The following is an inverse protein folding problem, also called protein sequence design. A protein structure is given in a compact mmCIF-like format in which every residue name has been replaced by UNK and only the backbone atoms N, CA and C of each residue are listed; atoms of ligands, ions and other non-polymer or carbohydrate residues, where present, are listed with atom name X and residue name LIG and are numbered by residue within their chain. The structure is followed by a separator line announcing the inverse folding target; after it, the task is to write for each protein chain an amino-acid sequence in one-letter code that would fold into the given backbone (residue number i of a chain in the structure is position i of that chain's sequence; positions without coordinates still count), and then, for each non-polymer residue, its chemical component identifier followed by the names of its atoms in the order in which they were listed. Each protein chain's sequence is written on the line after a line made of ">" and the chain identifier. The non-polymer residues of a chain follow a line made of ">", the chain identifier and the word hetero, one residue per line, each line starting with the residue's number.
data_IF_184990035068
#
_entry.id   IF_184990035068
#
_cell.length_a   1.000
_cell.length_b   1.000
_cell.length_c   1.000
_cell.angle_alpha   90.00
_cell.angle_beta   90.00
_cell.angle_gamma   90.00
#
_symmetry.space_group_name_H-M   'P 1'
#
loop_
_entity.id
_entity.type
_entity.pdbx_description
1 polymer ?
#
# COMPACT_ATOMS: atom_id res chain seq x y z
N UNK A 1 79.12 39.33 19.87
CA UNK A 1 77.78 39.79 20.99
C UNK A 1 76.80 39.24 20.81
N UNK A 2 76.23 37.75 20.77
CA UNK A 2 74.86 37.64 20.12
C UNK A 2 74.00 36.94 21.24
N UNK A 3 72.89 38.04 21.63
CA UNK A 3 71.72 37.51 22.43
C UNK A 3 71.05 36.17 21.68
N UNK A 4 70.70 35.01 22.31
CA UNK A 4 69.52 34.19 21.84
C UNK A 4 68.53 35.09 22.90
N UNK A 5 68.03 34.30 22.14
CA UNK A 5 66.29 34.75 22.75
C UNK A 5 66.10 33.41 22.37
N UNK A 6 65.42 33.16 23.51
CA UNK A 6 64.48 31.85 23.87
C UNK A 6 63.35 31.82 24.28
N UNK A 7 62.40 31.72 22.71
CA UNK A 7 61.11 31.55 22.96
C UNK A 7 60.60 30.01 23.70
N UNK A 8 59.59 30.70 24.57
CA UNK A 8 58.44 29.39 24.87
C UNK A 8 57.38 29.21 24.78
N UNK A 9 57.50 28.27 24.01
CA UNK A 9 56.48 28.06 23.35
C UNK A 9 55.55 26.88 24.69
N UNK A 10 54.22 27.52 24.60
CA UNK A 10 53.18 27.24 26.15
C UNK A 10 52.11 26.25 24.65
N UNK A 11 52.25 25.41 25.26
CA UNK A 11 51.21 24.43 24.43
C UNK A 11 50.05 24.49 24.92
N UNK A 12 48.54 24.91 24.51
CA UNK A 12 47.56 24.55 25.54
C UNK A 12 46.84 23.73 24.99
N UNK A 13 46.61 22.60 26.20
CA UNK A 13 45.60 21.74 25.69
C UNK A 13 44.02 21.75 25.66
N UNK A 14 43.61 22.24 24.81
CA UNK A 14 42.55 22.54 25.05
C UNK A 14 41.62 20.92 24.67
N UNK A 15 41.39 20.08 25.95
CA UNK A 15 40.28 19.84 26.35
C UNK A 15 39.03 19.58 25.33
N UNK A 16 39.17 18.28 24.75
CA UNK A 16 37.06 18.57 23.74
C UNK A 16 36.27 17.89 24.89
N UNK A 17 35.50 18.75 25.19
CA UNK A 17 34.09 18.88 25.60
C UNK A 17 33.31 17.88 25.09
N UNK A 18 33.12 16.39 25.48
CA UNK A 18 32.12 15.23 24.86
C UNK A 18 30.61 16.15 24.60
N UNK A 19 30.01 16.15 23.46
CA UNK A 19 29.07 16.43 23.53
C UNK A 19 27.94 15.67 24.36
N UNK A 20 27.03 16.53 24.65
CA UNK A 20 26.33 15.82 25.47
C UNK A 20 25.14 15.08 24.76
N UNK A 21 25.15 13.61 25.46
CA UNK A 21 24.37 12.68 24.79
C UNK A 21 22.75 13.03 24.64
N UNK A 22 22.17 13.05 23.33
CA UNK A 22 21.16 13.54 23.16
C UNK A 22 20.04 12.32 24.20
N UNK A 23 18.85 13.73 25.00
CA UNK A 23 18.00 13.35 26.07
C UNK A 23 17.36 12.23 25.51
N UNK A 24 17.16 11.18 25.79
CA UNK A 24 16.02 10.24 25.37
C UNK A 24 14.76 10.33 25.40
N UNK A 25 14.27 10.32 24.19
CA UNK A 25 12.47 10.51 24.19
C UNK A 25 11.70 9.73 25.01
N UNK A 26 10.96 10.49 25.97
CA UNK A 26 10.16 10.30 26.55
C UNK A 26 9.36 8.66 25.88
N UNK A 27 9.08 7.91 26.93
CA UNK A 27 8.53 6.86 26.66
C UNK A 27 7.02 6.98 26.35
N UNK A 28 6.40 6.65 25.41
CA UNK A 28 5.12 6.95 24.56
C UNK A 28 4.44 6.47 25.73
N UNK A 29 3.44 7.11 26.51
CA UNK A 29 2.54 6.86 27.42
C UNK A 29 0.82 6.61 26.52
N UNK A 30 1.10 6.72 25.45
CA UNK A 30 -0.26 6.13 24.57
C UNK A 30 -0.78 4.68 24.65
N UNK A 31 -1.67 4.66 24.66
CA UNK A 31 -2.56 3.23 24.63
C UNK A 31 -1.33 2.38 23.89
N UNK A 32 -1.15 0.94 24.75
CA UNK A 32 -0.72 -0.35 24.65
C UNK A 32 -1.45 -1.05 23.72
N UNK A 33 -1.15 -0.60 22.19
CA UNK A 33 -2.26 -1.64 21.01
C UNK A 33 -2.03 -2.88 21.55
N UNK A 34 -2.85 -4.06 21.32
CA UNK A 34 -2.43 -5.37 21.16
C UNK A 34 -2.22 -5.53 19.70
N UNK A 35 -1.17 -6.15 19.47
CA UNK A 35 -0.83 -6.97 18.18
C UNK A 35 -1.37 -8.07 17.73
N UNK A 36 -2.23 -7.52 16.47
CA UNK A 36 -2.74 -9.07 15.90
C UNK A 36 -2.27 -10.19 15.58
N UNK A 37 -2.62 -11.27 15.69
CA UNK A 37 -1.43 -12.62 15.44
C UNK A 37 -2.61 -13.01 14.37
N UNK A 38 -1.76 -13.71 12.99
CA UNK A 38 -2.98 -14.17 11.86
C UNK A 38 -3.30 -15.82 12.51
N UNK A 39 -4.72 -16.20 12.18
CA UNK A 39 -5.77 -17.12 12.53
C UNK A 39 -6.36 -17.35 11.29
N UNK A 40 -5.98 -18.28 10.42
CA UNK A 40 -6.47 -19.17 9.54
C UNK A 40 -8.31 -19.27 10.08
N UNK A 41 -9.25 -18.47 9.05
CA UNK A 41 -10.60 -18.24 9.82
C UNK A 41 -11.54 -20.03 9.61
N UNK A 42 -12.17 -20.78 10.38
CA UNK A 42 -12.89 -21.54 10.24
C UNK A 42 -13.59 -21.89 9.09
N UNK A 43 -13.52 -22.91 8.15
CA UNK A 43 -14.14 -22.95 6.91
C UNK A 43 -13.44 -22.04 5.62
N UNK A 44 -12.20 -22.05 6.07
CA UNK A 44 -11.18 -21.20 4.89
C UNK A 44 -9.58 -22.56 5.21
N UNK A 45 -9.51 -22.79 3.85
CA UNK A 45 -8.05 -22.73 3.58
C UNK A 45 -7.08 -21.69 2.67
N UNK A 46 -5.57 -22.07 3.25
CA UNK A 46 -4.82 -20.68 3.12
C UNK A 46 -3.61 -21.50 1.76
N UNK A 47 -3.77 -20.87 0.45
CA UNK A 47 -3.23 -21.29 -0.88
C UNK A 47 -1.87 -20.09 -0.60
N UNK A 48 -0.87 -20.88 -1.48
CA UNK A 48 -0.03 -19.45 -2.28
C UNK A 48 0.50 -19.76 -3.02
N UNK A 49 -0.18 -19.09 -3.89
CA UNK A 49 0.07 -19.08 -5.46
C UNK A 49 1.37 -18.65 -6.24
N UNK A 50 2.09 -19.05 -7.17
CA UNK A 50 3.67 -18.04 -7.68
C UNK A 50 2.62 -17.52 -9.37
N UNK A 51 2.55 -15.80 -9.12
CA UNK A 51 2.35 -15.06 -9.79
C UNK A 51 3.42 -14.69 -10.74
N UNK A 52 4.73 -14.78 -10.46
CA UNK A 52 5.74 -14.54 -11.56
C UNK A 52 7.58 -14.92 -10.59
N UNK A 53 8.29 -14.94 -11.32
CA UNK A 53 9.54 -15.67 -11.02
C UNK A 53 10.40 -14.57 -11.98
N UNK A 54 11.46 -13.70 -11.04
CA UNK A 54 12.33 -13.23 -11.35
C UNK A 54 13.85 -13.49 -10.45
N UNK A 55 14.91 -12.89 -10.93
CA UNK A 55 16.12 -13.07 -10.20
C UNK A 55 16.39 -13.08 -8.70
N UNK A 56 15.23 -11.38 -8.49
CA UNK A 56 15.40 -11.24 -7.34
C UNK A 56 14.30 -11.56 -6.14
N UNK A 57 13.57 -11.79 -6.87
CA UNK A 57 12.32 -12.52 -6.04
C UNK A 57 11.05 -13.44 -7.00
N UNK A 58 10.53 -13.94 -6.18
CA UNK A 58 9.51 -14.86 -6.55
C UNK A 58 8.36 -13.91 -6.30
N UNK A 59 7.23 -13.27 -6.91
CA UNK A 59 6.27 -12.58 -6.83
C UNK A 59 5.15 -13.71 -6.36
N UNK A 60 4.43 -13.91 -5.23
CA UNK A 60 2.96 -14.76 -5.06
C UNK A 60 2.06 -14.15 -4.24
N UNK A 61 1.32 -14.94 -4.18
CA UNK A 61 -0.77 -14.64 -3.36
C UNK A 61 -0.74 -14.94 -2.61
N UNK A 62 -0.76 -14.78 -1.57
CA UNK A 62 -1.34 -15.73 -0.06
C UNK A 62 -2.74 -15.43 -0.03
N UNK A 63 -3.32 -16.74 -0.25
CA UNK A 63 -5.25 -16.87 -0.47
C UNK A 63 -6.07 -17.09 0.26
N UNK A 64 -7.15 -16.46 1.07
CA UNK A 64 -7.74 -17.36 1.99
C UNK A 64 -8.65 -18.05 1.08
N UNK A 65 -8.92 -19.34 0.49
CA UNK A 65 -9.96 -19.63 -0.30
C UNK A 65 -11.22 -20.39 0.86
N UNK A 66 -12.08 -19.95 0.64
CA UNK A 66 -13.40 -20.75 1.09
C UNK A 66 -13.83 -22.39 1.05
N UNK A 67 -13.86 -22.92 1.79
CA UNK A 67 -14.20 -24.22 2.04
C UNK A 67 -15.83 -24.19 1.24
N UNK A 68 -16.04 -25.55 0.86
CA UNK A 68 -17.46 -25.69 -0.02
C UNK A 68 -17.63 -25.25 -1.38
N UNK A 69 -18.78 -25.53 -2.05
CA UNK A 69 -19.59 -25.28 -2.68
C UNK A 69 -19.68 -23.97 -3.47
N UNK A 70 -19.42 -23.08 -4.42
CA UNK A 70 -20.47 -21.99 -4.77
C UNK A 70 -19.05 -20.72 -5.26
N UNK A 71 -19.23 -19.61 -5.83
CA UNK A 71 -18.02 -18.45 -6.15
C UNK A 71 -18.32 -17.31 -5.23
N UNK A 72 -17.35 -16.73 -5.12
CA UNK A 72 -16.62 -15.68 -3.77
C UNK A 72 -16.82 -14.33 -4.80
N UNK A 73 -16.78 -12.94 -4.44
CA UNK A 73 -16.01 -11.76 -4.92
C UNK A 73 -14.72 -11.98 -4.09
N UNK A 74 -13.61 -11.57 -4.60
CA UNK A 74 -12.10 -11.18 -4.13
C UNK A 74 -11.53 -10.03 -3.47
N UNK A 75 -11.09 -9.89 -3.67
CA UNK A 75 -10.08 -8.48 -2.81
C UNK A 75 -8.60 -8.88 -2.80
N UNK A 76 -8.10 -8.06 -3.43
CA UNK A 76 -6.68 -8.21 -3.52
C UNK A 76 -5.97 -7.20 -2.16
N UNK A 77 -5.68 -7.18 -1.58
CA UNK A 77 -4.85 -6.55 -0.85
C UNK A 77 -2.93 -6.01 -0.80
N UNK A 78 -2.96 -5.07 -1.23
CA UNK A 78 -1.46 -4.38 -1.34
C UNK A 78 -0.64 -3.80 -0.48
N UNK A 79 0.45 -4.67 0.16
CA UNK A 79 0.71 -4.34 1.60
C UNK A 79 1.53 -3.07 1.47
N UNK A 80 1.54 -2.52 2.78
CA UNK A 80 2.69 -1.04 3.12
C UNK A 80 3.89 -1.46 3.07
N UNK A 81 4.63 -0.74 3.56
CA UNK A 81 6.08 -1.01 3.90
C UNK A 81 7.18 0.55 3.37
N UNK A 82 6.30 1.09 2.49
CA UNK A 82 7.51 2.62 2.20
C UNK A 82 8.08 1.71 0.93
N UNK A 83 7.37 1.12 0.01
CA UNK A 83 7.71 0.19 -1.36
C UNK A 83 9.13 -1.05 -1.19
N UNK A 84 9.98 -0.41 0.18
CA UNK A 84 10.71 -0.93 0.79
C UNK A 84 10.88 -1.91 1.59
N UNK A 85 9.84 -1.89 2.41
CA UNK A 85 9.87 -3.26 3.72
C UNK A 85 8.53 -4.04 3.05
N UNK A 86 8.56 -5.14 3.02
CA UNK A 86 7.87 -6.42 3.17
C UNK A 86 6.94 -6.44 4.33
N UNK A 87 5.34 -6.40 4.10
CA UNK A 87 4.34 -6.53 5.66
C UNK A 87 3.06 -7.10 5.06
N UNK A 88 3.25 -8.30 4.48
CA UNK A 88 2.37 -9.28 4.03
C UNK A 88 1.77 -9.86 5.07
N UNK A 89 2.60 -9.84 5.91
CA UNK A 89 2.70 -10.42 7.44
C UNK A 89 1.40 -10.13 8.44
N UNK A 90 2.13 -8.69 8.45
CA UNK A 90 0.95 -8.02 9.11
C UNK A 90 -0.58 -7.05 8.43
N UNK A 91 -0.17 -7.39 7.52
CA UNK A 91 -1.72 -7.35 7.20
C UNK A 91 -2.96 -8.45 6.64
N UNK A 92 -2.37 -9.39 7.36
CA UNK A 92 -3.09 -11.15 7.30
C UNK A 92 -4.13 -10.89 8.46
N UNK A 93 -4.24 -10.34 9.73
CA UNK A 93 -5.27 -10.40 10.55
C UNK A 93 -6.37 -9.37 9.76
N UNK A 94 -6.68 -8.40 8.91
CA UNK A 94 -7.42 -7.77 8.19
C UNK A 94 -7.93 -8.76 7.48
N UNK A 95 -7.33 -8.97 6.68
CA UNK A 95 -7.87 -10.26 5.51
C UNK A 95 -8.41 -11.19 5.70
N UNK A 96 -7.81 -12.06 7.05
CA UNK A 96 -8.31 -12.73 7.55
C UNK A 96 -10.63 -12.43 8.23
N UNK A 97 -9.97 -11.38 8.72
CA UNK A 97 -11.65 -11.37 9.02
C UNK A 97 -12.69 -10.65 8.08
N UNK A 98 -11.89 -10.24 6.74
CA UNK A 98 -12.57 -9.74 5.44
C UNK A 98 -12.86 -11.37 4.63
N UNK A 99 -12.23 -12.35 5.05
CA UNK A 99 -12.39 -13.45 4.58
C UNK A 99 -14.14 -13.75 5.45
N UNK A 100 -13.90 -14.09 6.48
CA UNK A 100 -14.92 -14.65 7.27
C UNK A 100 -16.13 -13.22 7.05
N UNK A 101 -16.00 -12.07 6.25
CA UNK A 101 -17.38 -11.73 5.58
C UNK A 101 -17.58 -11.83 4.83
N UNK A 102 -17.14 -12.76 3.79
CA UNK A 102 -17.78 -13.71 2.72
C UNK A 102 -16.95 -13.37 1.60
N UNK A 103 -15.62 -12.95 1.53
CA UNK A 103 -14.91 -12.92 0.32
C UNK A 103 -13.54 -13.66 0.37
N UNK A 104 -13.26 -14.15 -1.05
CA UNK A 104 -11.90 -14.47 -1.45
C UNK A 104 -11.13 -13.56 -1.30
N UNK A 105 -9.53 -13.33 0.02
CA UNK A 105 -8.92 -12.46 -0.14
C UNK A 105 -7.54 -13.19 -0.20
N UNK A 106 -6.86 -12.43 -0.94
CA UNK A 106 -5.73 -12.31 -1.57
C UNK A 106 -4.90 -11.41 -0.81
N UNK A 107 -3.40 -11.71 -1.12
CA UNK A 107 -2.18 -10.37 -0.41
C UNK A 107 -1.15 -10.83 -1.84
N UNK A 108 -0.79 -10.20 -2.20
CA UNK A 108 0.14 -9.90 -3.06
C UNK A 108 1.85 -9.43 -2.67
N UNK A 109 3.04 -10.12 -3.15
CA UNK A 109 4.32 -10.04 -2.35
C UNK A 109 5.24 -9.62 -3.52
N UNK A 110 4.58 -8.01 -3.86
CA UNK A 110 5.22 -7.55 -4.81
C UNK A 110 6.52 -7.15 -5.27
N UNK A 111 7.35 -7.06 -5.95
CA UNK A 111 9.15 -6.30 -5.73
C UNK A 111 9.36 -5.15 -5.16
N UNK A 112 10.06 -4.76 -3.97
CA UNK A 112 10.53 -4.14 -2.96
C UNK A 112 11.48 -2.93 -3.97
N UNK A 113 11.27 -2.08 -3.84
CA UNK A 113 12.09 -1.34 -4.46
C UNK A 113 13.39 -1.23 -3.87
N UNK A 114 14.23 -1.94 -2.87
CA UNK A 114 15.48 -2.83 -3.30
C UNK A 114 15.76 -3.90 -4.32
N UNK A 115 14.60 -4.71 -4.45
CA UNK A 115 14.33 -5.43 -5.51
C UNK A 115 14.55 -4.88 -6.86
N UNK A 116 13.58 -4.04 -7.00
CA UNK A 116 13.18 -3.55 -8.76
C UNK A 116 12.80 -1.88 -8.16
N UNK A 117 13.09 -1.35 -9.38
CA UNK A 117 12.44 0.28 -9.13
C UNK A 117 11.24 0.21 -9.75
N UNK A 118 10.44 1.49 -9.94
CA UNK A 118 9.53 1.73 -10.54
C UNK A 118 9.76 1.11 -12.12
N UNK A 119 8.96 0.83 -12.74
CA UNK A 119 7.68 0.20 -12.14
C UNK A 119 6.77 -1.40 -11.82
N UNK A 120 8.44 -2.11 -11.57
CA UNK A 120 8.25 -3.69 -11.05
C UNK A 120 7.06 -3.34 -10.13
N UNK A 121 6.46 -2.58 -8.86
CA UNK A 121 5.60 -2.93 -8.05
C UNK A 121 4.36 -2.92 -8.85
N UNK A 122 4.33 -1.98 -9.80
CA UNK A 122 2.96 -1.45 -10.45
C UNK A 122 2.99 -2.83 -11.13
N UNK A 123 3.67 -3.37 -11.99
CA UNK A 123 3.57 -4.47 -13.11
C UNK A 123 3.13 -5.93 -12.20
N UNK A 124 3.65 -6.20 -11.24
CA UNK A 124 3.49 -7.15 -9.96
C UNK A 124 1.88 -7.13 -9.28
N UNK A 125 1.26 -5.97 -9.20
CA UNK A 125 0.34 -5.98 -8.62
C UNK A 125 -0.97 -6.08 -9.70
N UNK A 126 -0.62 -5.60 -11.13
CA UNK A 126 -1.42 -5.92 -12.39
C UNK A 126 -1.09 -7.58 -12.58
N UNK A 127 0.08 -8.06 -12.62
CA UNK A 127 0.00 -9.36 -13.28
C UNK A 127 -0.84 -10.16 -11.59
N UNK A 128 -0.63 -9.71 -10.77
CA UNK A 128 -1.76 -10.47 -9.19
C UNK A 128 -3.06 -10.59 -9.46
N UNK A 129 -3.81 -9.68 -10.12
CA UNK A 129 -4.91 -9.53 -10.53
C UNK A 129 -5.13 -9.98 -12.00
N UNK A 130 -4.38 -10.23 -12.86
CA UNK A 130 -4.75 -11.17 -14.04
C UNK A 130 -4.54 -12.84 -13.12
N UNK A 131 -3.22 -12.83 -12.27
CA UNK A 131 -3.30 -14.63 -11.77
C UNK A 131 -4.27 -14.66 -11.25
N UNK A 132 -5.70 -14.20 -10.39
CA UNK A 132 -6.29 -13.97 -9.88
C UNK A 132 -7.71 -14.83 -10.67
N UNK A 133 -7.57 -13.77 -12.09
CA UNK A 133 -8.82 -14.38 -12.71
C UNK A 133 -7.65 -15.56 -13.29
N UNK A 134 -6.92 -15.99 -14.08
CA UNK A 134 -6.74 -16.76 -14.58
C UNK A 134 -6.83 -18.45 -13.63
N UNK A 135 -6.87 -18.27 -11.89
CA UNK A 135 -7.07 -19.25 -11.28
C UNK A 135 -8.31 -19.07 -10.65
N UNK A 136 -9.06 -18.02 -11.01
CA UNK A 136 -10.27 -18.40 -10.53
C UNK A 136 -11.67 -19.11 -10.34
N UNK A 137 -11.30 -20.53 -11.08
CA UNK A 137 -12.52 -21.73 -10.97
C UNK A 137 -11.33 -22.52 -9.77
N UNK A 138 -10.43 -22.37 -9.76
CA UNK A 138 -9.50 -22.52 -8.40
C UNK A 138 -9.82 -22.44 -7.15
N UNK A 139 -9.71 -21.15 -7.14
CA UNK A 139 -9.40 -19.81 -6.23
C UNK A 139 -11.54 -19.80 -5.60
N UNK A 140 -12.43 -20.29 -6.36
CA UNK A 140 -13.75 -20.00 -6.66
C UNK A 140 -14.20 -18.52 -6.28
N UNK A 141 -13.21 -17.93 -7.37
CA UNK A 141 -13.20 -16.47 -7.16
C UNK A 141 -14.55 -16.31 -8.50
N UNK A 142 -15.54 -15.30 -8.71
CA UNK A 142 -15.70 -14.84 -9.66
C UNK A 142 -15.36 -13.83 -10.37
N UNK A 143 -14.07 -13.81 -11.61
CA UNK A 143 -13.62 -12.72 -12.32
C UNK A 143 -13.75 -11.74 -12.46
N UNK A 144 -15.21 -11.61 -12.16
CA UNK A 144 -15.92 -10.27 -12.39
C UNK A 144 -16.04 -9.43 -11.54
N UNK A 145 -15.97 -10.25 -10.12
CA UNK A 145 -15.95 -9.03 -8.83
C UNK A 145 -14.49 -9.09 -7.99
N UNK A 146 -13.90 -8.97 -8.68
CA UNK A 146 -12.70 -8.35 -7.67
C UNK A 146 -12.27 -6.76 -7.88
N UNK A 147 -11.87 -6.44 -6.22
CA UNK A 147 -11.90 -5.14 -5.77
C UNK A 147 -10.04 -5.48 -5.35
N UNK A 148 -9.50 -3.91 -5.31
CA UNK A 148 -8.33 -4.04 -4.57
C UNK A 148 -8.52 -2.89 -3.44
N UNK A 149 -7.04 -3.63 -2.79
CA UNK A 149 -7.12 -2.09 -1.27
C UNK A 149 -5.73 -2.64 -1.00
N UNK A 150 -5.55 -1.25 -0.07
CA UNK A 150 -3.92 -1.14 0.67
C UNK A 150 -4.36 0.53 1.32
N UNK A 151 -2.56 0.07 2.12
CA UNK A 151 -2.25 0.82 2.91
C UNK A 151 -0.99 1.45 3.01
N UNK A 152 -0.81 2.61 3.43
CA UNK A 152 0.31 3.73 3.39
C UNK A 152 0.83 3.35 1.48
N UNK A 153 2.19 2.88 1.30
CA UNK A 153 2.66 2.69 -0.38
C UNK A 153 1.89 1.81 -0.91
N UNK A 154 1.50 0.81 -0.10
CA UNK A 154 -0.36 -0.03 -0.98
C UNK A 154 -1.35 0.72 -1.32
N UNK A 155 -1.51 1.66 -0.40
CA UNK A 155 -2.23 2.43 -1.08
C UNK A 155 -2.20 3.27 -1.95
N UNK A 156 -1.23 3.62 -1.84
CA UNK A 156 -0.43 4.57 -3.24
C UNK A 156 -0.76 3.85 -4.40
N UNK A 157 -0.39 1.95 -4.39
CA UNK A 157 -0.16 0.80 -5.22
C UNK A 157 -1.60 0.67 -5.78
N UNK A 158 -2.44 0.67 -4.56
CA UNK A 158 -3.75 0.21 -4.83
C UNK A 158 -4.71 1.45 -5.57
N UNK A 159 -4.35 2.41 -5.30
CA UNK A 159 -5.44 3.93 -6.15
C UNK A 159 -4.77 3.98 -7.54
N UNK A 160 -3.34 3.97 -7.58
CA UNK A 160 -2.67 4.10 -9.25
C UNK A 160 -3.47 2.60 -9.49
N UNK A 161 -3.10 1.42 -9.16
CA UNK A 161 -3.68 0.46 -9.79
C UNK A 161 -5.59 0.26 -9.89
N UNK A 162 -6.37 0.82 -9.53
CA UNK A 162 -7.66 1.44 -9.69
C UNK A 162 -7.62 2.83 -10.85
N UNK A 163 -6.85 3.25 -10.95
CA UNK A 163 -7.02 4.77 -11.49
C UNK A 163 -6.50 4.25 -13.25
N UNK A 164 -5.33 3.14 -13.36
CA UNK A 164 -4.63 2.85 -14.75
C UNK A 164 -5.56 1.61 -14.85
N UNK A 165 -6.79 1.21 -14.34
CA UNK A 165 -7.08 0.19 -15.25
C UNK A 165 -7.71 0.36 -16.60
N UNK A 166 -7.28 -0.86 -17.64
CA UNK A 166 -7.67 -0.54 -18.89
C UNK A 166 -6.47 0.14 -19.69
N UNK A 167 -5.79 0.95 -18.95
CA UNK A 167 -4.21 1.80 -19.29
C UNK A 167 -3.14 0.47 -20.29
N UNK A 168 -2.91 0.34 -21.18
CA UNK A 168 -1.85 -0.77 -21.53
C UNK A 168 -0.76 -0.36 -21.32
N UNK A 169 -0.42 1.17 -21.17
CA UNK A 169 1.24 1.56 -20.73
C UNK A 169 1.50 1.03 -19.15
N UNK A 170 0.48 0.91 -18.48
CA UNK A 170 0.50 0.18 -17.17
C UNK A 170 0.91 -1.25 -16.55
N UNK A 171 0.12 -1.90 -17.90
CA UNK A 171 0.19 -3.80 -18.15
C UNK A 171 1.29 -4.16 -17.41
N UNK A 172 2.60 -3.40 -17.75
CA UNK A 172 3.79 -4.26 -17.92
C UNK A 172 4.02 -5.56 -18.78
N UNK A 173 4.83 -6.59 -18.53
CA UNK A 173 5.48 -7.88 -19.33
C UNK A 173 5.26 -9.20 -18.69
N UNK A 174 4.35 -9.35 -17.61
CA UNK A 174 4.27 -9.85 -16.32
C UNK A 174 3.43 -11.43 -17.34
N UNK A 175 2.77 -12.49 -16.52
CA UNK A 175 2.22 -13.50 -17.10
C UNK A 175 0.76 -13.01 -16.82
N UNK A 176 -0.07 -13.82 -17.70
CA UNK A 176 -1.22 -13.88 -18.16
C UNK A 176 -1.76 -12.66 -18.57
N UNK A 177 -1.22 -12.09 -19.49
CA UNK A 177 -1.82 -11.48 -20.72
C UNK A 177 -3.07 -11.10 -21.13
N UNK A 178 -3.23 -12.47 -20.91
CA UNK A 178 -4.60 -12.60 -21.78
C UNK A 178 -5.74 -12.53 -20.76
N UNK A 179 -5.68 -12.17 -19.52
CA UNK A 179 -6.46 -11.53 -18.67
C UNK A 179 -6.28 -10.26 -17.99
N UNK A 180 -7.47 -9.79 -17.79
CA UNK A 180 -7.78 -8.39 -17.35
C UNK A 180 -7.10 -8.12 -16.02
N UNK A 181 -6.57 -7.03 -15.52
CA UNK A 181 -6.08 -6.19 -14.04
C UNK A 181 -7.08 -5.30 -13.89
N UNK A 182 -8.18 -5.37 -14.67
CA UNK A 182 -8.98 -4.22 -14.05
C UNK A 182 -10.03 -4.40 -12.54
N UNK A 183 -10.43 -3.15 -11.73
CA UNK A 183 -10.60 -3.87 -10.36
C UNK A 183 -12.46 -3.13 -10.57
N UNK A 184 -13.45 -3.90 -10.01
CA UNK A 184 -14.87 -3.45 -9.70
C UNK A 184 -14.66 -2.15 -8.94
N UNK A 185 -13.63 -2.23 -7.55
CA UNK A 185 -13.88 -1.24 -6.86
C UNK A 185 -12.69 -1.46 -5.95
N UNK A 186 -12.29 0.04 -5.46
CA UNK A 186 -10.58 0.42 -5.06
C UNK A 186 -11.23 0.78 -3.32
N UNK A 187 -9.83 0.19 -2.67
CA UNK A 187 -10.22 0.89 -0.77
C UNK A 187 -8.62 1.63 -1.09
N UNK A 188 -8.35 2.82 -0.69
CA UNK A 188 -7.03 3.27 -0.18
C UNK A 188 -7.02 4.16 1.50
N UNK A 189 -6.06 3.66 1.66
CA UNK A 189 -5.97 3.69 3.60
C UNK A 189 -4.45 4.51 3.67
N UNK A 190 -5.15 5.38 4.11
CA UNK A 190 -3.69 6.70 4.42
C UNK A 190 -2.73 6.55 3.48
N UNK A 191 -3.07 7.17 2.36
CA UNK A 191 -1.83 7.19 1.44
C UNK A 191 -1.86 8.32 0.33
N UNK A 192 -0.84 8.81 0.06
CA UNK A 192 -0.79 9.60 -0.77
C UNK A 192 -1.39 9.71 -2.33
N UNK A 193 -1.90 10.30 -2.90
CA UNK A 193 -2.09 10.40 -4.37
C UNK A 193 -2.08 11.12 -5.38
N UNK A 194 -1.35 12.24 -4.50
CA UNK A 194 -0.76 13.08 -5.57
C UNK A 194 0.98 13.05 -5.07
N UNK A 195 1.89 12.44 -6.07
CA UNK A 195 3.52 12.06 -5.46
C UNK A 195 3.91 13.08 -5.87
N UNK A 196 3.70 13.89 -6.86
CA UNK A 196 4.66 15.45 -7.16
C UNK A 196 4.14 16.37 -5.91
N UNK A 197 2.93 16.91 -5.87
CA UNK A 197 2.76 17.55 -4.63
C UNK A 197 3.58 17.31 -3.38
N UNK A 198 3.49 15.88 -3.21
CA UNK A 198 4.07 15.70 -1.85
C UNK A 198 5.35 15.65 -1.48
N UNK A 199 5.71 15.67 -2.63
CA UNK A 199 7.29 15.46 -2.90
C UNK A 199 8.40 17.06 -3.66
N UNK A 200 7.21 17.68 -3.83
CA UNK A 200 7.66 19.22 -4.20
C UNK A 200 8.92 20.08 -3.48
N UNK A 201 8.82 19.79 -2.40
CA UNK A 201 9.54 20.68 -1.38
C UNK A 201 10.88 19.52 -1.38
N UNK A 202 10.74 18.56 -0.84
CA UNK A 202 11.59 17.67 -0.36
C UNK A 202 11.23 16.08 -0.55
N UNK A 203 11.86 16.09 -1.68
CA UNK A 203 11.49 14.42 -1.96
C UNK A 203 11.97 13.75 -1.03
N UNK A 204 10.50 12.29 -0.44
CA UNK A 204 10.95 11.51 0.74
C UNK A 204 11.67 10.42 0.05
N UNK A 205 12.79 9.74 0.91
CA UNK A 205 13.49 9.13 0.57
C UNK A 205 13.26 7.44 0.14
N UNK A 206 12.00 7.32 1.14
CA UNK A 206 11.48 6.08 0.34
C UNK A 206 10.89 6.07 -1.41
N UNK A 207 10.43 7.69 -1.24
CA UNK A 207 10.24 7.93 -3.04
C UNK A 207 11.21 7.80 -3.79
N UNK A 208 12.62 8.31 -3.44
CA UNK A 208 13.58 8.20 -4.21
C UNK A 208 14.08 6.99 -4.38
N UNK A 209 14.09 6.20 -3.71
CA UNK A 209 14.52 4.36 -4.07
C UNK A 209 13.78 4.16 -4.32
N UNK A 210 12.00 4.45 -4.74
CA UNK A 210 11.37 3.55 -5.13
C UNK A 210 11.40 4.28 -7.09
N UNK A 211 11.50 5.84 -7.07
CA UNK A 211 11.35 5.85 -8.47
C UNK A 211 12.22 5.80 -9.06
N UNK A 212 13.58 5.98 -8.34
CA UNK A 212 15.21 6.16 -8.58
C UNK A 212 15.50 7.63 -8.41
N UNK A 213 14.93 8.53 -8.60
CA UNK A 213 14.90 10.18 -8.70
C UNK A 213 14.13 10.65 -8.07
N UNK A 214 14.78 12.64 -7.51
CA UNK A 214 14.02 13.10 -7.09
C UNK A 214 12.77 13.66 -8.19
N UNK A 215 11.73 14.66 -7.44
CA UNK A 215 10.32 15.27 -7.73
C UNK A 215 11.14 16.51 -8.55
N UNK A 216 12.49 16.77 -8.13
CA UNK A 216 12.92 18.18 -9.10
C UNK A 216 13.93 17.62 -9.59
N UNK A 217 13.77 16.30 -9.86
CA UNK A 217 14.81 16.04 -11.28
C UNK A 217 13.67 15.08 -12.50
N UNK A 218 12.53 14.44 -11.74
CA UNK A 218 11.96 14.29 -12.51
C UNK A 218 10.52 14.35 -12.16
N UNK A 219 9.69 15.47 -12.36
CA UNK A 219 8.81 16.04 -12.37
C UNK A 219 7.30 14.78 -12.74
N UNK A 220 7.74 15.11 -13.98
CA UNK A 220 6.67 14.75 -15.02
C UNK A 220 6.68 12.58 -14.72
N UNK A 221 7.54 12.37 -14.20
CA UNK A 221 7.82 10.77 -13.77
C UNK A 221 6.73 10.83 -12.40
N UNK A 222 7.10 11.61 -11.29
CA UNK A 222 6.22 12.13 -10.27
C UNK A 222 4.71 12.34 -10.59
N UNK A 223 4.60 13.09 -11.29
CA UNK A 223 3.26 13.36 -12.22
C UNK A 223 2.73 12.11 -12.69
N UNK A 224 3.46 11.43 -13.25
CA UNK A 224 2.58 10.21 -13.95
C UNK A 224 2.73 9.38 -13.13
N UNK A 225 3.18 8.70 -11.83
CA UNK A 225 2.73 7.61 -10.80
C UNK A 225 1.85 7.93 -9.79
N UNK A 226 1.57 9.80 -9.86
CA UNK A 226 0.41 10.52 -8.98
C UNK A 226 -1.21 9.51 -9.54
N UNK A 227 -2.00 8.50 -8.67
CA UNK A 227 -2.99 8.40 -8.82
C UNK A 227 -4.18 9.30 -9.57
N UNK A 228 -4.43 10.74 -8.77
CA UNK A 228 -4.76 11.48 -9.33
C UNK A 228 -5.16 11.87 -10.78
N UNK A 229 -3.75 11.67 -11.39
CA UNK A 229 -3.19 11.67 -12.69
C UNK A 229 -4.53 11.43 -13.48
N UNK A 230 -4.67 9.88 -13.26
CA UNK A 230 -5.41 9.31 -13.95
C UNK A 230 -7.07 9.15 -13.79
N UNK A 231 -7.47 10.05 -12.78
CA UNK A 231 -8.91 9.92 -12.93
C UNK A 231 -9.61 10.30 -14.08
N UNK A 232 -10.04 9.41 -14.63
CA UNK A 232 -11.23 9.78 -15.78
C UNK A 232 -12.34 8.84 -15.93
N UNK A 233 -13.48 9.12 -16.66
CA UNK A 233 -14.52 8.07 -16.60
C UNK A 233 -13.81 6.66 -16.99
N UNK A 234 -14.94 5.97 -16.29
CA UNK A 234 -14.74 4.09 -16.46
C UNK A 234 -13.81 4.26 -15.30
N UNK A 235 -13.01 4.92 -14.51
CA UNK A 235 -12.26 3.74 -13.34
C UNK A 235 -13.41 3.53 -12.00
N UNK A 236 -12.85 2.80 -11.43
CA UNK A 236 -13.62 2.47 -10.49
C UNK A 236 -14.17 2.93 -9.31
N UNK A 237 -15.56 2.65 -8.60
CA UNK A 237 -15.69 3.48 -7.04
C UNK A 237 -14.13 3.02 -6.04
N UNK A 238 -14.22 4.28 -5.19
CA UNK A 238 -13.09 4.41 -5.13
C UNK A 238 -13.37 5.15 -3.34
N UNK A 239 -13.25 4.67 -2.34
CA UNK A 239 -13.07 5.23 -0.98
C UNK A 239 -11.74 5.51 -0.61
N UNK A 240 -11.90 6.18 0.19
CA UNK A 240 -10.32 6.35 1.19
C UNK A 240 -10.76 5.98 3.00
N UNK A 241 -9.74 5.71 3.39
CA UNK A 241 -9.86 5.24 5.19
C UNK A 241 -8.34 5.84 5.49
N UNK A 242 -8.49 6.89 6.34
CA UNK A 242 -7.94 7.72 7.02
C UNK A 242 -8.04 7.62 8.93
N UNK A 243 -6.70 7.23 9.01
CA UNK A 243 -6.40 7.92 10.39
C UNK A 243 -6.72 9.08 10.83
N UNK A 244 -7.06 9.67 11.92
CA UNK A 244 -7.21 11.19 12.25
C UNK A 244 -5.84 11.90 12.43
N UNK A 245 -5.32 10.75 12.90
CA UNK A 245 -3.75 11.28 13.25
C UNK A 245 -2.53 11.37 12.32
N UNK A 246 -2.75 10.49 11.04
CA UNK A 246 -2.00 10.11 9.68
C UNK A 246 -2.05 11.40 9.20
N UNK A 247 -0.74 11.27 8.30
CA UNK A 247 -0.50 12.86 7.87
C UNK A 247 -0.52 12.33 6.03
N UNK A 248 -0.49 11.17 5.94
CA UNK A 248 -0.24 10.63 4.33
C UNK A 248 -2.19 10.65 3.75
N UNK A 249 -2.33 11.90 3.43
CA UNK A 249 -3.41 12.14 2.51
C UNK A 249 -3.33 13.02 1.22
N UNK A 250 -1.95 13.73 0.91
CA UNK A 250 -1.61 14.53 0.26
C UNK A 250 -2.70 14.05 -1.12
N UNK A 251 -3.15 14.75 -2.02
CA UNK A 251 -4.46 14.82 -3.78
C UNK A 251 -5.21 13.96 -2.99
N UNK A 252 -5.81 13.88 -2.20
CA UNK A 252 -6.74 12.90 -1.46
C UNK A 252 -8.62 13.23 -1.78
N UNK A 253 -8.27 14.73 -1.09
CA UNK A 253 -9.19 15.72 -1.33
C UNK A 253 -9.64 16.16 -2.87
N UNK A 254 -8.39 16.38 -3.34
CA UNK A 254 -8.54 16.98 -5.22
C UNK A 254 -9.02 15.81 -6.38
N UNK A 255 -8.40 14.66 -5.72
CA UNK A 255 -8.82 13.28 -6.57
C UNK A 255 -10.53 13.04 -6.40
N UNK A 256 -10.77 12.99 -4.89
CA UNK A 256 -11.99 12.80 -4.90
C UNK A 256 -13.33 13.99 -5.57
N UNK A 257 -12.75 14.71 -5.39
CA UNK A 257 -13.56 16.27 -6.36
C UNK A 257 -13.60 15.73 -7.41
N UNK A 258 -12.29 14.75 -8.43
CA UNK A 258 -12.23 14.78 -9.79
C UNK A 258 -13.35 13.51 -9.58
N UNK A 259 -13.79 13.04 -9.31
CA UNK A 259 -14.23 11.34 -9.07
C UNK A 259 -15.78 11.70 -9.01
N UNK A 260 -16.35 12.93 -8.22
CA UNK A 260 -17.43 13.26 -7.83
C UNK A 260 -17.61 13.89 -9.19
N UNK A 261 -16.91 15.07 -9.87
CA UNK A 261 -17.08 15.42 -11.03
C UNK A 261 -17.46 14.36 -12.18
N UNK A 262 -16.94 13.01 -12.12
CA UNK A 262 -17.40 12.29 -12.94
C UNK A 262 -18.43 11.40 -13.16
N UNK A 263 -18.55 11.77 -11.41
CA UNK A 263 -20.46 10.73 -11.10
C UNK A 263 -19.92 9.35 -10.66
N UNK A 264 -18.54 9.67 -10.29
CA UNK A 264 -18.16 7.92 -9.56
C UNK A 264 -17.87 8.05 -7.94
N UNK A 265 -18.72 7.23 -7.65
CA UNK A 265 -18.44 6.92 -6.18
C UNK A 265 -17.93 7.03 -5.28
N UNK A 266 -17.33 7.94 -4.49
CA UNK A 266 -16.01 8.46 -3.25
C UNK A 266 -16.61 8.86 -2.02
N UNK A 267 -16.16 8.23 -1.01
CA UNK A 267 -15.90 8.91 0.01
C UNK A 267 -15.18 8.53 1.07
N UNK A 268 -14.59 9.32 1.80
CA UNK A 268 -13.55 9.54 3.07
C UNK A 268 -13.98 8.86 4.88
N UNK A 269 -13.76 7.97 4.81
CA UNK A 269 -13.97 7.60 6.67
C UNK A 269 -13.01 7.71 7.37
N UNK A 270 -12.62 8.66 8.37
CA UNK A 270 -11.88 9.27 9.45
C UNK A 270 -12.09 8.42 10.52
N UNK A 271 -10.86 7.58 10.55
CA UNK A 271 -11.18 7.24 11.81
C UNK A 271 -10.46 7.83 13.43
N UNK A 272 -11.24 8.23 14.46
CA UNK A 272 -10.84 8.74 15.54
C UNK A 272 -9.56 8.21 16.13
N UNK A 273 -9.14 9.23 16.80
CA UNK A 273 -7.44 8.96 17.36
C UNK A 273 -6.63 7.48 17.00
N UNK A 274 -6.69 7.25 15.16
CA UNK A 274 -5.98 6.01 14.82
C UNK A 274 -5.18 6.73 14.06
N UNK A 275 -3.48 5.81 14.83
CA UNK A 275 -2.38 5.95 14.41
C UNK A 275 -2.18 5.65 12.89
N UNK A 276 -1.27 5.98 12.31
CA UNK A 276 -0.13 5.33 11.01
C UNK A 276 0.35 3.73 11.32
N UNK A 277 0.24 2.60 11.04
CA UNK A 277 -0.80 2.14 10.25
C UNK A 277 -2.03 1.87 11.43
N UNK A 278 -3.66 2.34 11.10
CA UNK A 278 -4.34 1.97 12.00
C UNK A 278 -4.68 0.29 11.73
N UNK A 279 -4.89 -0.13 10.30
CA UNK A 279 -5.07 -1.20 10.77
C UNK A 279 -4.85 -2.35 10.48
N UNK A 280 -3.48 -1.87 11.64
CA UNK A 280 -2.49 -3.44 11.65
C UNK A 280 -3.03 -3.85 13.14
N UNK A 281 -4.01 -2.87 13.97
CA UNK A 281 -4.61 -3.42 15.12
C UNK A 281 -6.15 -2.37 15.62
N UNK A 282 -6.59 -3.35 16.65
CA UNK A 282 -7.95 -2.50 17.07
C UNK A 282 -7.75 -1.39 17.90
N UNK A 283 -8.66 -0.69 18.05
CA UNK A 283 -10.06 -0.88 17.83
C UNK A 283 -10.48 -0.75 16.22
N UNK A 284 -9.13 0.25 15.42
CA UNK A 284 -9.37 0.53 14.38
C UNK A 284 -9.18 -0.41 12.82
N UNK A 285 -8.46 -1.47 13.13
CA UNK A 285 -8.69 -2.76 12.29
C UNK A 285 -9.95 -3.26 12.18
N UNK A 286 -10.44 -3.26 13.20
CA UNK A 286 -12.12 -3.60 13.32
C UNK A 286 -13.22 -2.83 12.18
N UNK A 287 -12.95 -1.78 12.90
CA UNK A 287 -13.76 -0.87 11.90
C UNK A 287 -14.00 -1.01 10.56
N UNK A 288 -11.78 -0.77 10.00
CA UNK A 288 -11.61 -0.57 8.68
C UNK A 288 -12.24 -1.78 8.24
N UNK A 289 -12.32 -3.01 8.49
CA UNK A 289 -12.74 -4.45 7.99
C UNK A 289 -15.09 -3.97 7.78
N UNK A 290 -15.18 -3.55 9.02
CA UNK A 290 -16.30 -3.17 8.80
C UNK A 290 -16.98 -2.05 7.88
N UNK A 291 -15.89 -0.72 7.59
CA UNK A 291 -16.33 0.12 6.46
C UNK A 291 -15.95 -0.42 5.08
N UNK A 292 -14.56 -1.49 5.13
CA UNK A 292 -14.30 -2.49 3.96
C UNK A 292 -15.32 -3.68 3.28
N UNK A 293 -15.78 -4.67 3.88
CA UNK A 293 -16.50 -5.15 3.84
C UNK A 293 -18.04 -4.79 3.73
N UNK A 294 -18.85 -3.35 3.92
CA UNK A 294 -19.68 -2.85 3.40
C UNK A 294 -19.64 -2.06 2.12
N UNK A 295 -18.45 -1.38 1.55
CA UNK A 295 -18.37 -0.84 0.34
C UNK A 295 -17.83 -2.14 -0.64
N UNK A 296 -17.05 -3.32 -0.19
CA UNK A 296 -17.13 -4.39 -1.30
C UNK A 296 -18.76 -5.26 -1.42
N UNK A 297 -19.24 -5.19 -0.47
CA UNK A 297 -20.76 -5.82 -0.54
C UNK A 297 -21.21 -5.36 -1.39
N UNK A 298 -21.31 -4.11 -1.45
CA UNK A 298 -22.44 -2.93 -2.53
C UNK A 298 -21.78 -3.17 -3.80
N UNK A 299 -20.38 -3.34 -4.18
CA UNK A 299 -19.93 -3.12 -5.32
C UNK A 299 -19.51 -4.64 -6.02
N UNK A 300 -19.39 -5.33 -5.17
CA UNK A 300 -18.57 -7.38 -5.46
C UNK A 300 -20.44 -7.83 -5.86
N UNK A 301 -20.96 -7.55 -4.72
CA UNK A 301 -22.15 -8.87 -4.27
C UNK A 301 -21.62 -9.86 -3.42
N UNK A 302 -22.61 -10.67 -2.65
CA UNK A 302 -22.08 -11.29 -1.51
C UNK A 302 -21.93 -12.71 -2.78
N UNK A 303 -21.32 -13.65 -1.62
CA UNK A 303 -21.47 -15.06 -2.26
C UNK A 303 -22.82 -15.77 -3.24
N UNK A 304 -22.03 -16.40 -4.10
CA UNK A 304 -23.15 -17.00 -4.65
C UNK A 304 -23.10 -18.31 -4.51
N UNK A 305 -23.59 -18.89 -3.98
CA UNK A 305 -23.82 -20.75 -3.29
C UNK A 305 -24.73 -21.12 -3.97
#
# INVERSE_FOLDING_TARGET
>A
MKRLLLSLLVIASAALAADPKPAAKPASTGPKWKKLLPKTPDGFTFKTIEVAKYPEHTVELFVYVPEGEGTWPCILDIHGGGWKARQVEADKPMMERLAARGFVTAMVSYRLSTEAKYPAAIHDCKAALRCLRAHAKELKIDPERIGCMGGSAGGHLSGFTAMTTGLPEFEGEGPFKDQSSAVKAAIVMAATQDMLAANAEKTNEGAVLFFGSTAQEKSELFKTVSPITHVRVGVPPTIFIEGERDSLKIGRAEMMEKLKALGIETSVHTLKDAPHPFWMSDPWCAETVDIAAAFFKKHLGDPVK
#
